data_IF_268531628164
#
_entry.id   IF_268531628164
#
_cell.length_a   1.000
_cell.length_b   1.000
_cell.length_c   1.000
_cell.angle_alpha   90.00
_cell.angle_beta   90.00
_cell.angle_gamma   90.00
#
_symmetry.space_group_name_H-M   'P 1'
#
loop_
_entity.id
_entity.type
_entity.pdbx_description
1 polymer ?
#
# COMPACT_ATOMS: atom_id res chain seq x y z
N UNK A 1 -10.93 26.33 8.88
CA UNK A 1 -12.83 25.24 8.45
C UNK A 1 -12.96 25.42 7.05
N UNK A 2 -12.03 24.99 6.00
CA UNK A 2 -11.83 24.45 4.90
C UNK A 2 -10.63 24.10 4.32
N UNK A 3 -10.00 22.63 5.08
CA UNK A 3 -8.77 22.07 4.61
C UNK A 3 -9.40 20.69 3.90
N UNK A 4 -10.57 20.18 3.01
CA UNK A 4 -10.84 19.41 2.57
C UNK A 4 -11.76 20.14 1.31
N UNK A 5 -12.01 19.58 0.36
CA UNK A 5 -12.86 19.86 -0.84
C UNK A 5 -13.77 18.46 -1.03
N UNK A 6 -15.08 18.09 -0.93
CA UNK A 6 -15.92 17.16 -0.54
C UNK A 6 -16.91 17.38 -2.47
N UNK A 7 -16.63 15.65 -2.85
CA UNK A 7 -17.17 15.73 -4.12
C UNK A 7 -18.05 14.65 -4.21
N UNK A 8 -19.56 14.72 -4.87
CA UNK A 8 -20.39 13.42 -4.80
C UNK A 8 -20.03 12.90 -6.06
N UNK A 9 -19.67 11.78 -6.43
CA UNK A 9 -20.08 10.70 -7.06
C UNK A 9 -20.56 9.68 -6.95
N UNK A 10 -21.86 9.49 -7.54
CA UNK A 10 -22.77 8.01 -7.73
C UNK A 10 -23.27 7.86 -5.95
N UNK A 11 -22.53 6.58 -5.42
CA UNK A 11 -22.54 6.73 -4.21
C UNK A 11 -21.42 6.54 -3.36
N UNK A 12 -20.76 7.29 -3.27
CA UNK A 12 -18.94 8.20 -3.03
C UNK A 12 -18.94 8.82 -2.70
N UNK A 13 -18.40 9.72 -1.17
CA UNK A 13 -17.79 11.07 -1.71
C UNK A 13 -16.54 10.88 -1.22
N UNK A 14 -16.18 11.69 -2.63
CA UNK A 14 -14.36 11.77 -2.60
C UNK A 14 -13.69 12.86 -1.79
N UNK A 15 -13.24 12.63 -0.63
CA UNK A 15 -12.56 13.95 0.10
C UNK A 15 -11.42 14.32 -0.17
N UNK A 16 -10.82 15.17 -0.91
CA UNK A 16 -9.73 15.97 -1.80
C UNK A 16 -8.87 16.93 -0.72
N UNK A 17 -8.06 16.41 -0.07
CA UNK A 17 -7.53 17.46 1.04
C UNK A 17 -6.89 18.55 0.00
N UNK A 18 -6.78 19.74 0.72
CA UNK A 18 -5.79 21.06 0.25
C UNK A 18 -4.46 20.58 0.64
N UNK A 19 -3.70 20.11 1.18
CA UNK A 19 -2.55 19.35 1.20
C UNK A 19 -2.23 18.32 -0.19
N UNK A 20 -1.47 18.55 -1.08
CA UNK A 20 -1.85 17.57 -2.01
C UNK A 20 -0.52 16.65 -1.89
N UNK A 21 0.05 16.57 -0.54
CA UNK A 21 0.91 15.15 -0.46
C UNK A 21 -0.10 13.87 0.35
N UNK A 22 -1.24 14.45 0.92
CA UNK A 22 -2.44 13.53 1.24
C UNK A 22 -3.28 12.86 0.15
N UNK A 23 -3.14 11.93 0.24
CA UNK A 23 -3.76 11.10 -0.73
C UNK A 23 -5.42 11.32 -0.75
N UNK A 24 -6.36 11.37 -2.02
CA UNK A 24 -7.46 11.76 -2.15
C UNK A 24 -8.09 10.28 -1.41
N UNK A 25 -9.42 10.45 -0.60
CA UNK A 25 -9.97 9.52 -0.05
C UNK A 25 -11.35 9.29 -0.58
N UNK A 26 -11.89 7.73 -0.46
CA UNK A 26 -13.24 7.42 -1.30
C UNK A 26 -14.03 6.36 0.23
N UNK A 27 -15.04 7.46 0.25
CA UNK A 27 -15.61 7.18 1.11
C UNK A 27 -17.13 6.48 0.70
N UNK A 28 -17.45 5.00 0.73
CA UNK A 28 -18.84 4.51 -0.02
C UNK A 28 -19.85 4.84 0.83
N UNK A 29 -20.80 5.86 0.64
CA UNK A 29 -21.69 6.09 1.82
C UNK A 29 -23.06 5.38 1.14
N UNK A 30 -23.68 5.22 -0.70
CA UNK A 30 -24.56 4.63 -0.93
C UNK A 30 -25.47 5.48 -1.03
N UNK A 31 -26.85 5.27 -1.47
CA UNK A 31 -27.82 6.91 -1.84
C UNK A 31 -28.10 7.71 -1.01
N UNK A 32 -27.84 7.36 0.14
CA UNK A 32 -27.82 8.55 1.38
C UNK A 32 -27.03 9.55 1.51
N UNK A 33 -26.00 9.86 0.55
CA UNK A 33 -25.06 10.47 0.20
C UNK A 33 -25.77 12.07 -0.42
N UNK A 34 -27.21 11.84 -0.72
CA UNK A 34 -27.63 12.93 -1.66
C UNK A 34 -28.42 13.63 -0.40
N UNK A 35 -28.94 12.74 1.04
CA UNK A 35 -29.50 14.03 1.48
C UNK A 35 -28.46 14.18 2.71
N UNK A 36 -27.44 14.08 2.93
CA UNK A 36 -26.00 14.51 3.83
C UNK A 36 -25.52 15.30 3.09
N UNK A 37 -25.56 16.58 4.28
CA UNK A 37 -24.61 17.98 3.95
C UNK A 37 -23.11 17.17 4.31
N UNK A 38 -23.02 18.22 3.67
CA UNK A 38 -21.08 18.68 3.84
C UNK A 38 -20.41 18.07 5.26
N UNK A 39 -20.88 18.75 6.10
CA UNK A 39 -20.39 18.81 7.49
C UNK A 39 -21.03 17.08 7.70
N UNK A 40 -22.25 16.35 7.87
CA UNK A 40 -22.57 15.31 7.74
C UNK A 40 -21.63 14.12 7.17
N UNK A 41 -21.22 14.28 6.28
CA UNK A 41 -20.26 13.73 5.29
C UNK A 41 -18.44 13.80 5.87
N UNK A 42 -18.49 15.02 6.30
CA UNK A 42 -16.89 14.94 7.42
C UNK A 42 -16.73 14.35 8.61
N UNK A 43 -18.34 14.48 9.59
CA UNK A 43 -18.38 14.07 10.65
C UNK A 43 -18.03 12.50 10.27
N UNK A 44 -18.96 11.85 9.46
CA UNK A 44 -18.80 10.67 9.06
C UNK A 44 -17.23 10.02 8.77
N UNK A 45 -16.34 10.63 7.78
CA UNK A 45 -15.40 10.71 7.50
C UNK A 45 -14.17 10.62 8.78
N UNK A 46 -14.44 11.59 9.41
CA UNK A 46 -13.47 11.75 10.91
C UNK A 46 -13.74 10.64 11.70
N UNK A 47 -15.29 10.11 11.59
CA UNK A 47 -15.65 9.37 12.61
C UNK A 47 -14.92 7.33 11.89
N UNK A 48 -14.68 7.75 10.52
CA UNK A 48 -13.85 6.16 9.81
C UNK A 48 -12.85 6.83 10.51
N UNK A 49 -11.58 7.71 10.03
CA UNK A 49 -10.90 8.25 10.45
C UNK A 49 -10.34 7.94 11.93
N UNK A 50 -10.92 8.55 12.63
CA UNK A 50 -10.85 8.25 14.45
C UNK A 50 -10.74 6.32 14.70
N UNK A 51 -11.88 5.65 14.05
CA UNK A 51 -12.20 4.58 13.92
C UNK A 51 -10.58 3.38 13.51
N UNK A 52 -10.11 4.22 12.43
CA UNK A 52 -8.96 3.30 11.65
C UNK A 52 -7.76 3.86 12.60
N UNK A 53 -7.58 5.37 13.32
CA UNK A 53 -6.81 5.66 14.10
C UNK A 53 -6.37 4.93 15.64
N UNK A 54 -7.63 4.71 15.88
CA UNK A 54 -7.85 4.06 17.01
C UNK A 54 -7.06 2.26 16.49
N UNK A 55 -7.51 1.61 15.61
CA UNK A 55 -7.22 0.58 15.61
C UNK A 55 -5.48 0.36 15.24
N UNK A 56 -4.97 1.60 14.49
CA UNK A 56 -3.76 2.28 14.35
C UNK A 56 -2.58 2.00 15.07
N UNK A 57 -3.39 3.13 16.34
CA UNK A 57 -2.52 3.23 17.64
C UNK A 57 -2.67 1.93 18.63
N UNK A 58 -3.61 1.05 18.37
CA UNK A 58 -3.41 -0.20 18.91
C UNK A 58 -2.46 -1.20 18.28
N UNK A 59 -1.90 -0.58 17.00
CA UNK A 59 -1.02 -1.46 16.34
C UNK A 59 0.59 -0.64 16.53
N UNK A 60 1.09 -1.57 16.59
CA UNK A 60 2.59 -1.30 17.07
C UNK A 60 3.03 -1.49 15.61
N UNK A 61 4.37 -0.47 14.82
CA UNK A 61 4.34 -0.95 13.74
C UNK A 61 5.39 -2.10 13.78
N UNK A 62 5.04 -3.09 14.09
CA UNK A 62 5.71 -4.33 14.09
C UNK A 62 5.06 -4.89 12.58
N UNK A 63 6.28 -5.65 11.80
CA UNK A 63 6.23 -6.22 10.70
C UNK A 63 6.60 -7.65 10.59
N UNK A 64 6.25 -8.87 10.46
CA UNK A 64 6.57 -10.34 10.43
C UNK A 64 7.35 -10.64 9.81
N UNK A 65 8.61 -10.60 9.62
CA UNK A 65 9.15 -11.48 7.98
C UNK A 65 9.35 -12.80 8.26
N UNK A 66 9.36 -13.54 7.55
CA UNK A 66 9.55 -15.17 7.17
C UNK A 66 10.54 -15.57 7.16
N UNK A 67 11.10 -16.37 8.46
CA UNK A 67 12.61 -16.69 8.15
C UNK A 67 13.04 -17.21 6.73
N UNK A 68 14.35 -16.58 6.45
CA UNK A 68 15.20 -17.58 5.38
C UNK A 68 14.75 -19.28 4.96
N UNK A 69 14.69 -19.62 3.76
CA UNK A 69 14.52 -21.42 3.57
C UNK A 69 12.87 -21.49 3.91
N UNK A 70 11.84 -20.68 4.15
CA UNK A 70 10.71 -20.80 4.27
C UNK A 70 9.83 -20.07 3.37
N UNK A 71 8.50 -20.28 2.08
CA UNK A 71 8.22 -19.82 1.35
C UNK A 71 7.53 -18.43 2.21
N UNK A 72 7.75 -17.12 0.76
CA UNK A 72 7.12 -15.75 2.37
C UNK A 72 6.06 -15.59 1.35
N UNK A 73 5.61 -16.16 0.03
CA UNK A 73 4.26 -16.24 -0.46
C UNK A 73 3.76 -17.14 -0.70
N UNK A 74 2.35 -17.63 -0.83
CA UNK A 74 1.49 -19.02 -1.22
C UNK A 74 0.07 -18.60 -2.04
N UNK A 75 0.03 -19.25 -3.11
CA UNK A 75 -1.33 -19.00 -3.63
C UNK A 75 -2.78 -19.37 -3.23
N UNK A 76 -3.60 -18.59 -3.24
CA UNK A 76 -4.62 -18.62 -2.79
C UNK A 76 -5.57 -18.87 -4.08
N UNK A 77 -6.22 -19.93 -3.77
CA UNK A 77 -7.09 -20.72 -4.94
C UNK A 77 -8.50 -20.14 -5.15
N UNK A 78 -9.35 -19.60 -4.08
CA UNK A 78 -10.77 -18.86 -4.52
C UNK A 78 -10.02 -17.81 -4.88
N UNK A 79 -8.89 -17.02 -4.68
CA UNK A 79 -8.98 -15.53 -5.23
C UNK A 79 -7.91 -15.59 -6.30
N UNK A 80 -7.93 -16.84 -7.17
CA UNK A 80 -6.96 -17.24 -7.72
C UNK A 80 -5.46 -15.97 -8.14
N UNK A 81 -4.45 -15.76 -6.75
CA UNK A 81 -3.56 -14.92 -6.73
C UNK A 81 -2.72 -15.62 -5.45
N UNK A 82 -1.27 -14.90 -5.67
CA UNK A 82 -0.34 -15.10 -4.93
C UNK A 82 -0.33 -14.12 -3.53
N UNK A 83 -0.36 -14.61 -2.40
CA UNK A 83 -0.84 -13.84 -1.27
C UNK A 83 0.82 -13.90 -0.50
N UNK A 84 0.99 -12.33 0.50
CA UNK A 84 2.24 -12.64 1.27
C UNK A 84 2.17 -13.64 2.38
N UNK A 85 2.75 -14.22 2.81
CA UNK A 85 2.63 -14.77 4.08
C UNK A 85 3.49 -13.86 5.55
N UNK A 86 3.79 -12.57 5.47
CA UNK A 86 4.36 -11.97 6.03
C UNK A 86 4.27 -10.49 5.80
N UNK A 87 4.61 -9.58 6.31
CA UNK A 87 4.97 -8.03 6.34
C UNK A 87 6.20 -7.58 5.39
N UNK A 88 7.63 -8.69 5.56
CA UNK A 88 8.18 -8.32 4.56
C UNK A 88 8.82 -9.28 3.42
N UNK A 89 8.89 -8.97 2.27
CA UNK A 89 9.27 -9.77 1.32
C UNK A 89 10.31 -9.67 0.41
N UNK A 90 11.45 -10.00 0.52
CA UNK A 90 12.03 -10.29 0.11
C UNK A 90 12.53 -10.65 -1.83
N UNK A 91 12.55 -9.87 -2.20
CA UNK A 91 12.21 -9.91 -3.77
C UNK A 91 13.77 -9.72 -4.60
N UNK A 92 13.78 -10.41 -5.71
CA UNK A 92 14.47 -9.85 -6.62
C UNK A 92 14.24 -9.18 -8.03
N UNK A 93 14.30 -8.25 -8.62
CA UNK A 93 14.36 -7.48 -9.92
C UNK A 93 14.55 -7.82 -11.24
N UNK A 94 14.28 -8.49 -11.54
CA UNK A 94 14.84 -8.30 -13.38
C UNK A 94 14.28 -7.92 -14.61
N UNK A 95 14.55 -8.10 -15.63
CA UNK A 95 13.43 -7.71 -16.82
C UNK A 95 13.23 -8.78 -18.24
N UNK A 96 12.05 -8.73 -18.05
CA UNK A 96 11.53 -9.53 -19.62
C UNK A 96 12.12 -9.50 -20.96
N UNK A 97 12.10 -10.08 -21.94
CA UNK A 97 12.48 -10.03 -23.28
C UNK A 97 12.41 -8.65 -23.63
N UNK A 98 10.67 -8.19 -23.20
CA UNK A 98 10.21 -6.98 -23.71
C UNK A 98 11.05 -5.46 -23.01
N UNK A 99 11.97 -6.05 -21.75
CA UNK A 99 12.88 -4.60 -20.64
C UNK A 99 11.37 -4.49 -19.70
N UNK A 100 10.32 -5.18 -19.43
CA UNK A 100 8.87 -4.91 -18.45
C UNK A 100 9.95 -5.77 -16.82
N UNK A 101 9.78 -5.26 -16.15
CA UNK A 101 9.65 -5.34 -15.03
C UNK A 101 9.31 -7.22 -14.44
N UNK A 102 10.33 -7.66 -13.64
CA UNK A 102 9.95 -9.21 -13.30
C UNK A 102 10.55 -9.13 -11.89
N UNK A 103 9.61 -9.95 -10.58
CA UNK A 103 9.76 -9.79 -9.90
C UNK A 103 9.76 -11.07 -9.47
N UNK A 104 11.02 -11.87 -9.01
CA UNK A 104 11.03 -13.06 -8.29
C UNK A 104 11.01 -13.06 -6.58
N UNK A 105 10.46 -13.89 -6.07
CA UNK A 105 9.81 -14.38 -4.68
C UNK A 105 9.96 -15.59 -4.77
N UNK A 106 10.34 -16.25 -3.80
CA UNK A 106 10.85 -17.86 -3.86
C UNK A 106 11.20 -18.21 -5.24
N UNK A 107 10.23 -19.64 -5.34
CA UNK A 107 10.82 -19.60 -6.89
C UNK A 107 9.76 -19.37 -7.68
N UNK A 108 8.67 -18.02 -7.74
CA UNK A 108 8.29 -17.70 -8.41
C UNK A 108 8.33 -16.48 -9.00
N UNK A 109 8.37 -16.04 -9.97
CA UNK A 109 8.56 -15.26 -11.47
C UNK A 109 7.15 -14.81 -11.22
N UNK A 110 7.12 -13.42 -10.83
CA UNK A 110 5.91 -12.56 -11.38
C UNK A 110 5.82 -11.06 -12.13
N UNK A 111 5.12 -11.16 -13.04
CA UNK A 111 4.36 -10.39 -13.60
C UNK A 111 4.71 -9.40 -12.75
N UNK A 112 4.70 -7.57 -13.21
CA UNK A 112 4.01 -6.60 -12.48
C UNK A 112 2.80 -6.90 -12.09
N UNK A 113 2.00 -7.24 -13.18
CA UNK A 113 0.46 -7.28 -12.84
C UNK A 113 0.37 -8.20 -11.99
N UNK A 114 1.09 -9.31 -11.58
CA UNK A 114 0.68 -10.19 -10.96
C UNK A 114 1.14 -10.03 -9.16
N UNK A 115 2.68 -9.57 -9.19
CA UNK A 115 2.79 -8.79 -8.09
C UNK A 115 1.77 -7.35 -7.95
N UNK A 116 0.91 -6.67 -7.85
CA UNK A 116 0.52 -5.57 -7.76
C UNK A 116 -0.76 -6.15 -7.52
N UNK A 117 -1.24 -7.03 -7.82
CA UNK A 117 -2.78 -7.78 -7.45
C UNK A 117 -2.23 -8.33 -5.96
N UNK A 118 -1.33 -9.15 -6.04
CA UNK A 118 -0.59 -9.57 -4.47
C UNK A 118 -0.80 -8.39 -3.50
N UNK A 119 -0.30 -7.00 -3.85
CA UNK A 119 0.14 -6.25 -3.02
C UNK A 119 -1.44 -5.70 -2.42
N UNK A 120 -2.53 -5.91 -3.19
CA UNK A 120 -3.91 -5.23 -3.02
C UNK A 120 -4.26 -6.41 -1.74
N UNK A 121 -3.56 -7.47 -0.99
CA UNK A 121 -4.16 -7.90 0.04
C UNK A 121 -3.75 -7.04 1.19
N UNK A 122 -2.80 -6.04 0.81
CA UNK A 122 -2.71 -4.89 2.12
C UNK A 122 -3.20 -3.18 1.21
N UNK A 123 -4.89 -3.51 0.60
CA UNK A 123 -5.20 -2.19 0.35
C UNK A 123 -5.24 -0.81 1.48
N UNK A 124 -5.01 -0.18 1.63
CA UNK A 124 -4.97 0.94 2.83
C UNK A 124 -3.51 1.36 3.14
N UNK A 125 -3.05 -0.07 3.26
CA UNK A 125 -1.70 0.12 4.24
C UNK A 125 -0.37 1.22 3.09
N UNK A 126 0.62 1.92 4.12
CA UNK A 126 1.73 1.84 3.26
C UNK A 126 3.12 1.32 2.95
N UNK A 127 3.37 1.47 2.15
CA UNK A 127 4.69 0.13 1.65
C UNK A 127 6.14 1.08 1.50
N UNK A 128 7.29 0.83 2.31
CA UNK A 128 8.39 1.60 1.57
C UNK A 128 9.50 0.75 1.09
N UNK A 129 9.84 1.46 0.19
CA UNK A 129 11.36 0.04 -0.40
C UNK A 129 12.78 0.55 -0.38
N UNK A 130 13.43 -0.13 0.06
CA UNK A 130 15.11 -0.13 -0.18
C UNK A 130 15.56 -0.90 -1.25
N UNK A 131 16.67 -0.88 -1.88
CA UNK A 131 16.84 -0.92 -2.78
C UNK A 131 18.50 -1.69 -2.31
N UNK A 132 18.80 -2.86 -2.77
CA UNK A 132 20.03 -3.70 -1.79
C UNK A 132 20.57 -4.33 -2.86
N UNK A 133 22.07 -4.79 -3.28
CA UNK A 133 22.64 -5.73 -3.80
C UNK A 133 22.33 -7.51 -3.54
N UNK A 134 22.10 -8.12 -4.55
CA UNK A 134 21.63 -9.17 -5.01
C UNK A 134 21.47 -10.03 -3.63
N UNK A 135 22.82 -10.00 -3.23
CA UNK A 135 23.81 -11.12 -1.91
C UNK A 135 23.14 -10.07 -0.49
N UNK A 136 22.52 -8.87 -0.40
CA UNK A 136 22.27 -8.77 0.86
C UNK A 136 20.16 -8.67 0.88
N UNK A 137 19.67 -9.22 -0.18
CA UNK A 137 17.97 -8.81 0.15
C UNK A 137 18.23 -9.83 1.45
N UNK A 138 18.55 -10.55 1.91
CA UNK A 138 18.10 -11.41 3.42
C UNK A 138 18.26 -10.92 4.47
N UNK A 139 18.82 -9.49 4.42
CA UNK A 139 19.47 -8.63 5.48
C UNK A 139 18.86 -7.23 5.76
N UNK A 140 19.00 -6.98 7.11
CA UNK A 140 17.74 -5.69 7.34
C UNK A 140 18.90 -4.60 6.96
N UNK A 141 18.47 -3.87 5.60
CA UNK A 141 19.83 -2.42 5.45
C UNK A 141 19.42 -1.18 6.31
N UNK A 142 20.63 -0.65 6.52
CA UNK A 142 20.89 0.64 7.03
C UNK A 142 20.76 1.54 6.27
N UNK A 143 19.62 2.37 7.06
CA UNK A 143 19.36 3.75 6.12
C UNK A 143 19.42 4.85 6.67
N UNK A 144 20.27 5.64 5.77
CA UNK A 144 20.80 6.55 6.00
C UNK A 144 19.59 7.69 5.22
N UNK A 145 19.26 8.79 6.00
CA UNK A 145 18.05 10.22 5.63
C UNK A 145 19.26 11.02 5.15
N UNK A 146 19.12 11.60 3.80
CA UNK A 146 20.09 12.29 3.27
C UNK A 146 19.30 12.79 1.73
N UNK A 147 20.01 14.00 1.46
CA UNK A 147 19.42 14.56 0.02
C UNK A 147 20.04 14.01 -0.56
N UNK A 148 19.37 13.54 -1.52
CA UNK A 148 20.33 12.31 -3.40
C UNK A 148 21.84 13.89 -3.56
N UNK A 149 22.77 13.37 -3.95
CA UNK A 149 23.46 14.34 -4.16
C UNK A 149 23.43 14.94 -5.53
N UNK A 150 23.60 16.12 -6.27
CA UNK A 150 23.02 17.02 -6.45
C UNK A 150 23.42 16.41 -7.94
N UNK A 151 24.11 15.60 -8.47
CA UNK A 151 24.06 14.76 -9.59
C UNK A 151 23.92 13.12 -9.96
N UNK A 152 22.83 12.63 -9.54
CA UNK A 152 22.02 11.34 -10.40
C UNK A 152 21.85 11.57 -11.43
N UNK A 153 21.89 10.18 -12.38
CA UNK A 153 21.22 10.52 -14.13
C UNK A 153 20.09 10.22 -13.63
#
# INVERSE_FOLDING_TARGET
>A
MDEVKIIREGEFAIIENADPTVSVMQLKIGTEIRLMSDQEILDLFNDVIASQDQLRAEHENIVTEIPPGRPQIKYFEDGDQWVPRGGVLRCFIDSDEDGEAVVHIDDQELSLRDFGRMLTVHAGWGMRIAFVDEDSVGEEPEIIVSDPPENEP
#
